data_IF_223110280781
#
_entry.id   IF_223110280781
#
_cell.length_a   1.000
_cell.length_b   1.000
_cell.length_c   1.000
_cell.angle_alpha   90.00
_cell.angle_beta   90.00
_cell.angle_gamma   90.00
#
_symmetry.space_group_name_H-M   'P 1'
#
loop_
_entity.id
_entity.type
_entity.pdbx_description
1 polymer ?
#
# COMPACT_ATOMS: atom_id res chain seq x y z
N UNK A 1 -22.43 24.72 43.91
CA UNK A 1 -21.24 24.33 43.95
C UNK A 1 -21.15 23.45 42.61
N UNK A 2 -19.87 23.50 42.42
CA UNK A 2 -19.60 23.00 40.69
C UNK A 2 -18.20 22.10 41.11
N UNK A 3 -18.61 20.77 41.09
CA UNK A 3 -16.93 19.82 41.31
C UNK A 3 -16.07 19.93 40.12
N UNK A 4 -14.66 20.19 40.03
CA UNK A 4 -13.54 19.83 38.77
C UNK A 4 -13.74 18.73 38.87
N UNK A 5 -13.61 17.96 37.99
CA UNK A 5 -13.96 16.74 37.67
C UNK A 5 -12.62 16.20 37.19
N UNK A 6 -11.79 17.43 36.83
CA UNK A 6 -10.25 16.88 36.00
C UNK A 6 -9.45 18.18 35.78
N UNK A 7 -8.19 17.38 36.77
CA UNK A 7 -7.05 18.46 36.95
C UNK A 7 -5.65 18.04 36.07
N UNK A 8 -5.44 18.75 35.42
CA UNK A 8 -5.00 18.41 34.13
C UNK A 8 -3.21 18.96 34.91
N UNK A 9 -2.60 18.97 35.68
CA UNK A 9 -1.71 19.66 35.96
C UNK A 9 -1.25 18.35 36.60
N UNK A 10 -1.65 17.18 36.90
CA UNK A 10 -0.51 15.80 37.35
C UNK A 10 -0.47 15.00 36.31
N UNK A 11 -1.20 15.17 35.30
CA UNK A 11 -0.69 14.19 33.99
C UNK A 11 0.50 14.41 33.63
N UNK A 12 1.66 13.21 34.05
CA UNK A 12 2.59 12.60 34.06
C UNK A 12 2.37 12.35 32.64
N UNK A 13 3.60 13.19 31.16
CA UNK A 13 3.36 12.77 29.93
C UNK A 13 3.45 10.81 29.68
N UNK A 14 2.36 11.27 28.94
CA UNK A 14 2.86 8.99 28.78
C UNK A 14 3.57 8.70 28.27
N UNK A 15 4.70 8.05 29.10
CA UNK A 15 5.72 7.27 28.48
C UNK A 15 5.32 6.30 27.79
N UNK A 16 4.14 5.78 27.72
CA UNK A 16 4.05 4.67 27.18
C UNK A 16 4.25 4.94 25.42
N UNK A 17 4.23 6.30 24.80
CA UNK A 17 3.52 6.06 23.74
C UNK A 17 5.51 5.90 22.86
N UNK A 18 6.64 6.40 23.14
CA UNK A 18 7.72 5.76 23.83
C UNK A 18 8.17 3.93 23.45
N UNK A 19 7.05 3.29 24.47
CA UNK A 19 6.82 2.49 24.35
C UNK A 19 6.68 1.20 22.76
N UNK A 20 5.59 2.24 22.31
CA UNK A 20 4.40 1.75 21.55
C UNK A 20 5.21 2.17 20.36
N UNK A 21 6.12 2.71 19.93
CA UNK A 21 7.59 2.92 18.69
C UNK A 21 8.35 1.60 18.87
N UNK A 22 8.31 0.66 17.64
CA UNK A 22 9.44 -0.20 17.88
C UNK A 22 10.68 0.33 17.60
N UNK A 23 11.70 0.12 18.76
CA UNK A 23 13.10 0.15 18.63
C UNK A 23 13.20 0.35 16.92
N UNK A 24 14.69 1.53 16.37
CA UNK A 24 14.28 1.48 15.12
C UNK A 24 15.89 0.34 14.60
N UNK A 25 14.84 -0.68 14.23
CA UNK A 25 15.31 -2.11 14.02
C UNK A 25 16.13 -2.14 12.89
N UNK A 26 15.98 -0.74 11.93
CA UNK A 26 17.26 -0.65 10.64
C UNK A 26 18.24 -0.83 11.01
N UNK A 27 18.80 -0.35 12.20
CA UNK A 27 20.31 -0.10 12.85
C UNK A 27 21.08 -1.27 13.15
N UNK A 28 19.98 -2.76 13.08
CA UNK A 28 20.44 -3.58 13.59
C UNK A 28 20.55 -4.74 12.62
N UNK A 29 19.82 -4.89 11.41
CA UNK A 29 20.46 -5.80 10.24
C UNK A 29 21.58 -5.37 9.43
N UNK A 30 22.51 -6.80 8.86
CA UNK A 30 23.10 -6.47 8.17
C UNK A 30 23.08 -6.11 6.83
N UNK A 31 23.68 -5.57 6.11
CA UNK A 31 23.03 -5.05 4.54
C UNK A 31 23.00 -6.28 3.73
N UNK A 32 23.25 -7.32 4.37
CA UNK A 32 22.99 -8.77 3.67
C UNK A 32 21.46 -8.97 3.86
N UNK A 33 20.63 -9.08 5.70
CA UNK A 33 19.73 -9.30 5.89
C UNK A 33 18.94 -8.31 4.96
N UNK A 34 19.54 -6.83 5.30
CA UNK A 34 18.25 -5.87 4.16
C UNK A 34 17.73 -6.01 2.94
N UNK A 35 19.21 -6.55 2.29
CA UNK A 35 18.58 -6.67 0.92
C UNK A 35 18.11 -8.32 0.54
N UNK A 36 18.06 -9.01 1.54
CA UNK A 36 17.21 -10.25 1.32
C UNK A 36 16.38 -10.01 1.69
N UNK A 37 15.77 -9.25 2.87
CA UNK A 37 14.05 -8.97 3.07
C UNK A 37 13.43 -8.13 2.06
N UNK A 38 14.57 -6.75 1.78
CA UNK A 38 13.60 -6.15 0.06
C UNK A 38 13.63 -6.93 -0.86
N UNK A 39 13.93 -7.68 -1.22
CA UNK A 39 14.27 -8.84 -1.93
C UNK A 39 13.00 -9.67 -2.28
N UNK A 40 12.73 -9.84 -0.74
CA UNK A 40 11.46 -11.03 -0.49
C UNK A 40 10.21 -10.22 -0.84
N UNK A 41 10.06 -9.05 0.26
CA UNK A 41 8.87 -8.19 -0.03
C UNK A 41 8.14 -7.76 -1.19
N UNK A 42 9.58 -7.26 -1.73
CA UNK A 42 9.51 -6.90 -3.46
C UNK A 42 8.73 -7.82 -4.19
N UNK A 43 9.21 -8.73 -4.39
CA UNK A 43 8.50 -10.17 -4.62
C UNK A 43 7.17 -10.59 -4.46
N UNK A 44 6.88 -10.38 -3.13
CA UNK A 44 5.71 -10.74 -2.31
C UNK A 44 4.86 -9.15 -2.74
N UNK A 45 5.16 -8.18 -3.08
CA UNK A 45 4.19 -7.28 -3.28
C UNK A 45 3.79 -7.71 -4.70
N UNK A 46 4.65 -7.72 -5.44
CA UNK A 46 3.93 -8.03 -7.31
C UNK A 46 2.93 -9.60 -6.97
N UNK A 47 3.39 -10.40 -6.39
CA UNK A 47 2.72 -11.45 -6.42
C UNK A 47 1.01 -11.05 -5.46
N UNK A 48 1.02 -10.37 -4.56
CA UNK A 48 -0.02 -9.66 -3.84
C UNK A 48 -0.83 -8.49 -4.63
N UNK A 49 -0.13 -7.80 -5.67
CA UNK A 49 -1.11 -6.92 -6.29
C UNK A 49 -1.73 -7.35 -7.57
N UNK A 50 -1.18 -8.54 -7.96
CA UNK A 50 -2.52 -9.72 -8.68
C UNK A 50 -3.42 -9.58 -8.15
N UNK A 51 -3.60 -10.19 -6.57
CA UNK A 51 -4.26 -10.50 -5.75
C UNK A 51 -5.48 -8.97 -5.50
N UNK A 52 -4.70 -7.72 -5.52
CA UNK A 52 -5.54 -6.84 -5.15
C UNK A 52 -6.62 -6.44 -6.50
N UNK A 53 -5.91 -6.57 -7.81
CA UNK A 53 -6.77 -6.59 -9.19
C UNK A 53 -7.83 -7.68 -9.16
N UNK A 54 -7.84 -8.60 -8.42
CA UNK A 54 -8.90 -9.91 -8.55
C UNK A 54 -9.52 -9.28 -7.63
N UNK A 55 -9.50 -9.06 -6.76
CA UNK A 55 -10.41 -8.06 -5.82
C UNK A 55 -11.12 -6.87 -6.03
N UNK A 56 -10.54 -6.19 -6.72
CA UNK A 56 -11.33 -5.08 -7.75
C UNK A 56 -12.19 -5.25 -8.59
N UNK A 57 -12.12 -6.54 -9.32
CA UNK A 57 -12.68 -6.89 -10.64
C UNK A 57 -13.75 -7.92 -10.01
N UNK A 58 -13.63 -8.23 -8.34
CA UNK A 58 -15.04 -8.73 -8.07
C UNK A 58 -15.83 -8.30 -7.04
N UNK A 59 -15.34 -6.58 -7.44
CA UNK A 59 -16.28 -5.93 -6.37
C UNK A 59 -16.32 -5.42 -5.27
N UNK A 60 -15.31 -6.08 -4.52
CA UNK A 60 -14.83 -6.46 -3.27
C UNK A 60 -14.20 -5.54 -2.77
N UNK A 61 -14.93 -3.67 -2.92
CA UNK A 61 -14.25 -2.62 -2.22
C UNK A 61 -13.34 -2.71 -1.19
N UNK A 62 -13.91 -3.03 -0.01
CA UNK A 62 -13.24 -3.02 1.49
C UNK A 62 -11.86 -4.12 1.04
N UNK A 63 -11.98 -5.10 0.33
CA UNK A 63 -10.69 -6.64 0.43
C UNK A 63 -9.72 -5.67 -0.41
N UNK A 64 -10.44 -4.65 -1.48
CA UNK A 64 -9.88 -4.26 -2.60
C UNK A 64 -8.79 -3.06 -1.59
N UNK A 65 -9.47 -2.39 -1.33
CA UNK A 65 -8.56 -1.57 -0.47
C UNK A 65 -7.83 -1.49 0.67
N UNK A 66 -8.22 -2.59 1.48
CA UNK A 66 -7.15 -3.47 2.40
C UNK A 66 -5.81 -4.12 1.48
N UNK A 67 -5.88 -4.57 0.09
CA UNK A 67 -4.77 -5.27 -0.09
C UNK A 67 -4.43 -4.09 -1.14
N UNK A 68 -4.89 -2.65 -1.36
CA UNK A 68 -3.88 -1.41 -1.44
C UNK A 68 -3.26 -0.67 -0.03
N UNK A 69 -3.88 -1.05 0.89
CA UNK A 69 -3.00 -0.83 1.92
C UNK A 69 -1.82 -1.23 2.22
N UNK A 70 -1.87 -2.94 2.37
CA UNK A 70 -0.69 -3.62 2.75
C UNK A 70 0.01 -3.45 1.59
N UNK A 71 -0.59 -3.11 0.57
CA UNK A 71 0.89 -2.95 -0.57
C UNK A 71 1.65 -1.62 -0.31
N UNK A 72 0.54 -0.65 -0.19
CA UNK A 72 1.43 0.92 0.29
C UNK A 72 2.78 0.28 1.35
N UNK A 73 1.91 -0.40 2.50
CA UNK A 73 2.90 -0.94 3.50
C UNK A 73 4.15 -1.23 3.14
N UNK A 74 4.20 -2.42 2.17
CA UNK A 74 5.28 -3.02 1.68
C UNK A 74 6.18 -2.10 0.89
N UNK A 75 5.54 -1.28 0.31
CA UNK A 75 6.13 0.30 -0.45
C UNK A 75 7.14 0.89 0.60
N UNK A 76 6.92 1.36 1.75
CA UNK A 76 7.17 2.00 2.85
C UNK A 76 8.08 1.00 3.43
N UNK A 77 8.09 -0.12 4.15
CA UNK A 77 8.89 -1.14 4.46
C UNK A 77 9.83 -1.69 3.33
N UNK A 78 10.29 -1.48 2.26
CA UNK A 78 11.48 -1.53 1.59
C UNK A 78 11.80 -0.52 1.35
N UNK A 79 11.14 1.16 1.30
CA UNK A 79 12.22 2.01 1.44
C UNK A 79 13.09 2.31 2.93
N UNK A 80 12.38 1.87 4.34
CA UNK A 80 12.92 1.81 4.97
C UNK A 80 14.12 1.19 4.82
N UNK A 81 13.94 -0.22 4.36
CA UNK A 81 15.33 -1.57 4.77
C UNK A 81 16.45 -0.83 3.57
N UNK A 82 16.46 0.01 2.31
CA UNK A 82 17.11 0.51 1.52
C UNK A 82 17.51 1.72 2.01
N UNK A 83 17.30 2.39 3.47
CA UNK A 83 17.63 3.41 4.06
C UNK A 83 16.76 4.82 3.38
N UNK A 84 16.29 4.74 2.60
CA UNK A 84 15.86 5.99 2.28
C UNK A 84 14.17 6.27 3.31
N UNK A 85 14.43 7.42 4.19
CA UNK A 85 13.49 8.14 4.85
C UNK A 85 12.22 8.25 4.43
N UNK A 86 11.30 7.44 5.30
CA UNK A 86 10.02 7.51 4.98
C UNK A 86 9.19 8.33 6.46
N UNK A 87 8.67 9.07 5.89
CA UNK A 87 7.53 10.00 6.36
C UNK A 87 6.79 9.39 6.18
N UNK A 88 5.63 8.42 7.06
CA UNK A 88 5.12 7.69 6.80
C UNK A 88 3.93 8.53 6.20
N UNK A 89 3.47 8.84 5.53
CA UNK A 89 2.82 10.26 4.82
C UNK A 89 1.28 9.14 4.17
N UNK A 90 0.20 9.25 4.47
CA UNK A 90 -0.92 9.05 4.08
C UNK A 90 -1.67 7.72 4.47
N UNK A 91 -0.81 7.06 5.80
CA UNK A 91 -2.38 6.26 5.82
C UNK A 91 -3.99 6.55 6.46
N UNK A 92 -3.53 7.48 6.85
CA UNK A 92 -5.08 8.02 7.71
C UNK A 92 -6.17 8.35 6.89
N UNK A 93 -5.89 9.23 5.65
CA UNK A 93 -6.91 10.37 5.07
C UNK A 93 -8.32 9.52 4.83
N UNK A 94 -8.15 8.21 4.48
CA UNK A 94 -9.60 7.97 3.83
C UNK A 94 -9.99 6.81 5.27
N UNK A 95 -9.31 6.29 5.67
CA UNK A 95 -9.16 5.37 7.01
C UNK A 95 -10.77 6.38 8.26
N UNK A 96 -10.63 7.94 7.99
CA UNK A 96 -11.45 8.40 8.41
C UNK A 96 -12.69 8.85 7.78
N UNK A 97 -12.30 8.26 6.52
CA UNK A 97 -13.61 8.40 5.97
C UNK A 97 -14.49 7.04 6.01
N UNK A 98 -15.76 7.05 6.55
CA UNK A 98 -16.85 6.05 6.72
C UNK A 98 -17.15 4.53 5.25
N UNK A 99 -16.76 5.03 4.22
CA UNK A 99 -16.62 4.85 2.92
C UNK A 99 -15.55 4.28 2.20
N UNK A 100 -14.87 3.10 1.54
CA UNK A 100 -14.11 2.70 0.67
C UNK A 100 -14.03 3.59 -0.46
N UNK A 101 -13.13 4.01 -1.24
CA UNK A 101 -13.33 4.16 -2.51
C UNK A 101 -14.26 3.11 -3.56
N UNK A 102 -15.34 3.71 -3.87
CA UNK A 102 -15.82 2.20 -4.34
C UNK A 102 -15.81 2.17 -5.98
N UNK A 103 -15.61 3.15 -6.38
CA UNK A 103 -14.89 3.06 -7.92
C UNK A 103 -13.66 2.23 -8.36
N UNK A 104 -14.07 1.09 -9.04
CA UNK A 104 -12.68 -0.03 -9.60
C UNK A 104 -11.83 1.00 -10.39
N UNK A 105 -12.22 1.65 -11.09
CA UNK A 105 -11.43 2.65 -11.84
C UNK A 105 -10.13 3.40 -11.01
N UNK A 106 -10.78 3.98 -10.04
CA UNK A 106 -10.01 4.93 -8.96
C UNK A 106 -8.98 3.65 -8.44
N UNK A 107 -9.92 2.43 -8.06
CA UNK A 107 -8.93 1.43 -7.65
C UNK A 107 -8.01 1.45 -7.89
N UNK A 108 -7.85 0.74 -9.36
CA UNK A 108 -6.75 0.11 -10.92
C UNK A 108 -5.86 1.83 -10.78
N UNK A 109 -6.22 2.56 -10.63
CA UNK A 109 -5.10 4.04 -10.92
C UNK A 109 -4.20 3.84 -9.54
N UNK A 110 -4.48 4.21 -8.70
CA UNK A 110 -4.20 3.94 -7.05
C UNK A 110 -3.17 2.54 -6.90
N UNK A 111 -3.51 1.11 -7.66
CA UNK A 111 -2.77 0.39 -7.63
C UNK A 111 -1.43 0.47 -8.33
N UNK A 112 -1.86 1.04 -9.74
CA UNK A 112 -0.71 1.87 -10.49
C UNK A 112 0.63 3.04 -9.90
N UNK A 113 -0.21 3.59 -9.15
CA UNK A 113 0.82 4.36 -8.80
C UNK A 113 1.77 4.11 -7.67
N UNK A 114 0.95 3.18 -6.61
CA UNK A 114 1.78 2.07 -5.74
C UNK A 114 2.63 1.21 -6.47
N UNK A 115 2.39 0.68 -7.87
CA UNK A 115 3.40 -0.06 -7.99
C UNK A 115 4.58 0.50 -8.89
N UNK A 116 4.48 2.19 -9.44
CA UNK A 116 5.31 2.71 -9.98
C UNK A 116 6.12 3.04 -8.67
N UNK A 117 5.47 2.97 -7.52
CA UNK A 117 6.78 3.26 -6.18
C UNK A 117 7.52 2.62 -5.81
N UNK A 118 7.09 0.80 -6.30
CA UNK A 118 7.88 -0.37 -5.68
C UNK A 118 8.74 -0.15 -7.01
N UNK A 119 8.47 0.03 -7.82
CA UNK A 119 9.44 0.07 -9.29
C UNK A 119 10.18 1.13 -9.13
N UNK A 120 10.06 2.13 -8.63
CA UNK A 120 11.10 3.07 -8.55
C UNK A 120 12.37 2.70 -7.30
N UNK A 121 11.94 1.77 -6.72
CA UNK A 121 12.55 1.19 -5.27
C UNK A 121 13.58 0.02 -6.10
N UNK A 122 13.35 -0.29 -7.46
CA UNK A 122 14.32 -1.55 -7.91
C UNK A 122 16.08 -1.48 -7.59
N UNK A 123 16.61 -0.15 -8.32
CA UNK A 123 17.83 0.39 -8.15
C UNK A 123 18.82 0.67 -6.39
N UNK A 124 17.77 0.85 -5.60
CA UNK A 124 18.27 0.72 -4.85
C UNK A 124 18.29 -0.85 -3.89
N UNK A 125 17.17 -1.35 -3.88
CA UNK A 125 16.95 -2.48 -3.75
C UNK A 125 18.55 -3.34 -4.10
N UNK A 126 18.22 -3.65 -5.53
CA UNK A 126 20.38 -3.64 -6.21
C UNK A 126 21.13 -3.39 -5.55
N UNK A 127 21.26 -1.97 -5.44
CA UNK A 127 22.47 -1.23 -5.09
C UNK A 127 23.24 -2.12 -3.38
N UNK A 128 22.09 -1.94 -2.50
CA UNK A 128 22.27 -2.82 -1.50
C UNK A 128 22.46 -4.59 -1.85
N UNK A 129 22.35 -4.90 -3.04
CA UNK A 129 22.73 -6.67 -3.02
C UNK A 129 21.92 -7.24 -3.54
N UNK A 130 20.47 -6.69 -3.55
CA UNK A 130 19.19 -7.50 -3.66
C UNK A 130 19.43 -7.90 -4.84
N UNK A 131 17.67 -8.70 -4.99
CA UNK A 131 17.49 -8.90 -6.65
C UNK A 131 16.01 -8.74 -7.18
N UNK A 132 15.91 -8.30 -8.16
CA UNK A 132 14.34 -7.78 -8.68
C UNK A 132 14.12 -8.51 -9.63
N UNK A 133 12.88 -9.18 -9.55
CA UNK A 133 12.84 -10.17 -11.16
C UNK A 133 12.27 -8.78 -12.20
N UNK A 134 12.84 -8.03 -12.33
CA UNK A 134 12.60 -7.06 -13.89
C UNK A 134 11.79 -7.05 -14.74
N UNK A 135 11.81 -8.66 -15.50
CA UNK A 135 11.47 -9.41 -16.40
C UNK A 135 9.97 -9.68 -15.90
N UNK A 136 9.62 -10.06 -14.75
CA UNK A 136 8.03 -10.04 -14.16
C UNK A 136 7.66 -8.51 -14.86
N UNK A 137 7.86 -7.93 -13.67
CA UNK A 137 7.30 -6.36 -13.86
C UNK A 137 6.12 -6.27 -15.03
N UNK A 138 6.74 -6.05 -16.26
CA UNK A 138 5.76 -5.94 -17.83
C UNK A 138 4.92 -7.04 -17.42
N UNK A 139 4.56 -7.47 -17.10
CA UNK A 139 3.38 -8.75 -17.47
C UNK A 139 2.81 -8.88 -16.16
N UNK A 140 2.90 -8.14 -15.00
CA UNK A 140 1.77 -7.21 -13.71
C UNK A 140 1.15 -6.19 -14.45
N UNK A 141 2.42 -5.01 -15.30
CA UNK A 141 1.68 -4.23 -16.01
C UNK A 141 0.37 -4.60 -16.64
N UNK A 142 0.93 -5.56 -17.35
CA UNK A 142 -0.32 -5.95 -18.61
C UNK A 142 -1.35 -6.82 -18.38
N UNK A 143 -1.14 -7.32 -16.87
CA UNK A 143 -2.51 -7.48 -16.38
C UNK A 143 -3.20 -6.33 -15.71
N UNK A 144 -3.06 -5.47 -15.03
CA UNK A 144 -3.58 -4.15 -14.61
C UNK A 144 -4.05 -3.64 -16.08
N UNK A 145 -4.03 -3.21 -17.21
CA UNK A 145 -4.58 -3.05 -18.60
C UNK A 145 -5.76 -3.90 -18.60
N UNK A 146 -5.57 -4.78 -18.82
CA UNK A 146 -6.71 -5.92 -19.04
C UNK A 146 -7.53 -5.41 -17.94
N UNK A 147 -7.45 -6.12 -16.75
CA UNK A 147 -8.20 -5.45 -15.93
C UNK A 147 -9.16 -4.15 -15.95
N UNK A 148 -8.07 -3.36 -16.32
CA UNK A 148 -8.70 -1.49 -16.79
C UNK A 148 -9.64 -1.75 -18.02
N UNK A 149 -9.48 -2.59 -18.83
CA UNK A 149 -10.47 -2.85 -19.72
C UNK A 149 -11.74 -3.17 -20.04
N UNK A 150 -11.33 -4.86 -18.83
CA UNK A 150 -12.81 -5.36 -18.80
C UNK A 150 -14.04 -4.87 -17.67
N UNK A 151 -13.12 -3.54 -16.43
CA UNK A 151 -14.04 -2.40 -15.95
C UNK A 151 -14.47 -1.47 -17.23
N UNK A 152 -13.76 -1.00 -18.00
CA UNK A 152 -14.00 0.13 -18.92
C UNK A 152 -15.52 -0.62 -19.90
N UNK A 153 -15.23 -1.96 -20.22
CA UNK A 153 -16.30 -2.65 -20.90
C UNK A 153 -17.61 -2.25 -20.30
N UNK A 154 -17.78 -2.84 -19.36
CA UNK A 154 -18.77 -3.32 -18.33
C UNK A 154 -18.99 -1.97 -17.82
N UNK A 155 -18.48 -1.00 -17.91
CA UNK A 155 -19.21 0.66 -17.71
C UNK A 155 -20.14 0.79 -19.24
N UNK A 156 -19.54 0.53 -20.27
CA UNK A 156 -20.45 0.87 -21.14
C UNK A 156 -21.51 0.23 -22.02
N UNK A 157 -21.57 -1.11 -21.35
CA UNK A 157 -22.43 -2.33 -21.47
C UNK A 157 -24.10 -1.35 -21.00
N UNK A 158 -23.46 -0.77 -19.58
CA UNK A 158 -24.36 -0.74 -18.63
C UNK A 158 -25.41 0.25 -18.92
N UNK A 159 -24.36 1.41 -19.32
CA UNK A 159 -24.79 2.69 -20.00
C UNK A 159 -25.46 2.80 -21.02
N UNK A 160 -25.18 1.63 -22.02
CA UNK A 160 -25.63 1.56 -23.40
C UNK A 160 -27.60 0.95 -22.73
N UNK A 161 -27.88 0.07 -21.87
CA UNK A 161 -28.99 -0.47 -21.28
C UNK A 161 -30.01 0.34 -20.66
N UNK A 162 -29.51 1.61 -20.12
CA UNK A 162 -29.87 1.87 -19.38
C UNK A 162 -30.57 3.59 -20.56
N UNK A 163 -30.08 3.71 -21.43
CA UNK A 163 -30.23 4.42 -22.62
C UNK A 163 -31.78 3.73 -23.73
N UNK A 164 -31.54 2.40 -23.14
CA UNK A 164 -32.75 1.92 -24.06
C UNK A 164 -34.36 1.37 -23.30
N UNK A 165 -34.26 2.32 -22.39
CA UNK A 165 -35.37 1.83 -21.21
C UNK A 165 -36.24 3.39 -21.14
#
# INVERSE_FOLDING_TARGET
>A
HATVLFDRVGITKDTRQEQLDPPDTSDHLSQHERASQATQLCSFFWVMSNIAVKSILRHKAWEAVSHLEGLRGLVDEVRFLVSLNTNKSGQEAWRTTVLPPVYRHTQITMLREIAREMEKLTSNIEAIGGNVQRKAIPHVYAFFELADAIIQQEGADSTQAERQL
#
